data_IF_031227751112
#
_entry.id   IF_031227751112
#
_cell.length_a   1.000
_cell.length_b   1.000
_cell.length_c   1.000
_cell.angle_alpha   90.00
_cell.angle_beta   90.00
_cell.angle_gamma   90.00
#
_symmetry.space_group_name_H-M   'P 1'
#
loop_
_entity.id
_entity.type
_entity.pdbx_description
1 polymer ?
#
# COMPACT_ATOMS: atom_id res chain seq x y z
N UNK A 1 6.86 41.81 -3.55
CA UNK A 1 7.68 40.67 -4.64
C UNK A 1 8.54 39.47 -3.63
N UNK A 2 8.61 38.57 -3.65
CA UNK A 2 8.70 37.65 -3.07
C UNK A 2 8.22 36.39 -3.44
N UNK A 3 8.59 35.54 -4.69
CA UNK A 3 7.99 34.23 -5.12
C UNK A 3 8.81 33.75 -4.02
N UNK A 4 7.72 33.03 -3.43
CA UNK A 4 7.48 31.52 -2.42
C UNK A 4 8.21 30.50 -3.51
N UNK A 5 9.25 29.73 -3.55
CA UNK A 5 9.90 28.91 -4.00
C UNK A 5 8.59 27.76 -3.90
N UNK A 6 7.82 27.21 -5.29
CA UNK A 6 6.77 25.96 -5.64
C UNK A 6 6.86 25.17 -3.91
N UNK A 7 6.20 24.54 -3.22
CA UNK A 7 6.57 23.61 -2.07
C UNK A 7 5.76 22.38 -3.03
N UNK A 8 7.20 21.56 -3.21
CA UNK A 8 6.83 20.11 -3.53
C UNK A 8 5.60 19.71 -2.95
N UNK A 9 4.32 19.57 -4.00
CA UNK A 9 2.79 18.44 -3.62
C UNK A 9 3.41 17.03 -2.68
N UNK A 10 2.22 17.08 -2.03
CA UNK A 10 2.62 15.52 -1.08
C UNK A 10 2.49 14.64 -1.97
N UNK A 11 1.77 14.71 -3.55
CA UNK A 11 1.55 13.47 -4.08
C UNK A 11 3.15 13.23 -5.04
N UNK A 12 3.89 14.73 -5.00
CA UNK A 12 5.18 14.88 -5.60
C UNK A 12 6.58 14.23 -4.84
N UNK A 13 5.97 14.15 -3.17
CA UNK A 13 7.05 13.63 -2.60
C UNK A 13 6.66 12.28 -2.29
N UNK A 14 5.19 12.05 -2.37
CA UNK A 14 4.87 10.22 -2.31
C UNK A 14 5.66 9.52 -3.58
N UNK A 15 5.59 10.23 -4.87
CA UNK A 15 5.68 9.65 -6.26
C UNK A 15 7.54 9.78 -5.90
N UNK A 16 8.38 10.22 -5.38
CA UNK A 16 9.51 10.70 -5.72
C UNK A 16 10.19 9.92 -4.46
N UNK A 17 9.26 9.55 -3.39
CA UNK A 17 10.19 8.61 -2.72
C UNK A 17 9.60 7.28 -2.98
N UNK A 18 8.63 6.65 -3.37
CA UNK A 18 8.41 5.45 -4.33
C UNK A 18 9.77 5.40 -5.73
N UNK A 19 9.75 6.02 -6.06
CA UNK A 19 10.72 6.13 -7.44
C UNK A 19 12.02 6.04 -6.66
N UNK A 20 12.60 6.85 -5.70
CA UNK A 20 13.78 6.27 -5.01
C UNK A 20 13.79 5.18 -4.37
N UNK A 21 13.10 4.43 -3.78
CA UNK A 21 12.99 3.16 -3.45
C UNK A 21 13.08 2.25 -4.15
N UNK A 22 12.67 1.87 -5.70
CA UNK A 22 12.73 1.45 -7.09
C UNK A 22 13.93 1.68 -7.36
N UNK A 23 14.91 2.99 -7.55
CA UNK A 23 16.14 2.74 -7.89
C UNK A 23 16.99 2.38 -7.12
N UNK A 24 16.74 2.37 -5.68
CA UNK A 24 17.48 1.52 -4.84
C UNK A 24 17.63 -0.22 -4.60
N UNK A 25 16.46 -0.26 -4.94
CA UNK A 25 15.96 -2.08 -4.98
C UNK A 25 17.01 -2.80 -6.42
N UNK A 26 17.75 -2.09 -6.68
CA UNK A 26 18.02 -2.25 -8.49
C UNK A 26 17.35 -2.56 -9.04
N UNK A 27 16.06 -2.73 -9.06
CA UNK A 27 15.00 -3.54 -10.29
C UNK A 27 14.92 -2.32 -11.39
N UNK A 28 16.27 -1.63 -11.78
CA UNK A 28 16.03 -0.50 -12.69
C UNK A 28 15.63 -1.14 -14.23
N UNK A 29 14.68 0.20 -15.19
CA UNK A 29 14.31 -0.83 -16.36
C UNK A 29 13.11 -1.10 -16.13
N UNK A 30 12.02 -2.01 -16.56
CA UNK A 30 11.04 -2.52 -16.83
C UNK A 30 10.12 -2.64 -15.47
N UNK A 31 10.64 -3.20 -14.49
CA UNK A 31 9.83 -3.96 -13.65
C UNK A 31 9.35 -2.05 -12.80
N UNK A 32 10.71 -1.58 -12.72
CA UNK A 32 10.34 -0.14 -12.24
C UNK A 32 9.03 0.91 -12.67
N UNK A 33 9.34 0.72 -14.32
CA UNK A 33 8.00 0.98 -15.35
C UNK A 33 6.89 0.66 -14.93
N UNK A 34 6.36 -0.96 -14.47
CA UNK A 34 5.60 -1.81 -14.51
C UNK A 34 5.06 -1.17 -13.03
N UNK A 35 5.92 -0.87 -12.15
CA UNK A 35 5.31 -0.59 -10.64
C UNK A 35 4.94 1.26 -10.59
N UNK A 36 5.26 1.07 -11.20
CA UNK A 36 5.22 3.04 -11.43
C UNK A 36 3.90 3.12 -12.36
N UNK A 37 3.43 2.37 -13.52
CA UNK A 37 2.13 2.11 -13.51
C UNK A 37 1.14 1.48 -12.54
N UNK A 38 1.31 0.77 -12.36
CA UNK A 38 0.18 0.19 -11.24
C UNK A 38 -0.29 0.73 -10.31
N UNK A 39 1.01 1.72 -9.33
CA UNK A 39 0.62 3.21 -8.66
C UNK A 39 -0.34 3.97 -9.19
N UNK A 40 -0.20 4.25 -10.54
CA UNK A 40 -0.81 4.76 -11.31
C UNK A 40 -2.11 4.37 -11.80
N UNK A 41 -2.46 3.26 -11.93
CA UNK A 41 -3.48 2.51 -12.46
C UNK A 41 -4.32 2.57 -10.60
N UNK A 42 -4.26 2.42 -9.83
CA UNK A 42 -5.22 2.68 -8.46
C UNK A 42 -5.68 3.77 -8.02
N UNK A 43 -4.79 4.65 -8.87
CA UNK A 43 -5.36 6.06 -8.54
C UNK A 43 -6.78 6.21 -9.34
N UNK A 44 -8.00 6.41 -8.96
CA UNK A 44 -9.28 6.41 -9.91
C UNK A 44 -8.97 7.74 -10.45
N UNK A 45 -9.82 7.64 -11.32
CA UNK A 45 -9.80 8.75 -11.93
C UNK A 45 -10.63 10.20 -11.58
N UNK A 46 -9.73 11.02 -11.66
CA UNK A 46 -10.72 12.53 -10.51
C UNK A 46 -10.72 12.27 -8.81
N UNK A 47 -9.94 10.92 -8.56
CA UNK A 47 -9.84 11.02 -7.26
C UNK A 47 -8.49 11.02 -6.86
N UNK A 48 -8.13 11.35 -5.03
CA UNK A 48 -7.07 11.55 -4.66
C UNK A 48 -5.93 10.87 -5.42
N UNK A 49 -4.50 11.38 -5.95
CA UNK A 49 -3.78 10.08 -6.17
C UNK A 49 -3.19 9.57 -5.00
N UNK A 50 -2.30 8.68 -4.81
CA UNK A 50 -2.09 8.06 -3.70
C UNK A 50 -2.71 8.20 -2.64
N UNK A 51 -3.82 7.85 -1.97
CA UNK A 51 -5.07 8.07 -1.62
C UNK A 51 -4.54 7.25 -0.03
N UNK A 52 -3.91 6.46 0.34
CA UNK A 52 -3.45 5.86 1.66
C UNK A 52 -2.29 7.02 2.37
N UNK A 53 -1.21 6.96 1.35
CA UNK A 53 -0.16 7.88 1.50
C UNK A 53 -0.44 9.18 2.09
N UNK A 54 -1.31 10.01 1.14
CA UNK A 54 -1.92 11.45 1.24
C UNK A 54 -2.67 11.06 2.76
N UNK A 55 -3.50 10.12 3.26
CA UNK A 55 -3.68 9.89 4.31
C UNK A 55 -2.72 10.49 5.58
N UNK A 56 -1.85 9.05 5.36
CA UNK A 56 -0.77 9.31 6.52
C UNK A 56 -0.08 10.70 6.43
N UNK A 57 0.51 11.32 5.22
CA UNK A 57 0.81 12.73 5.16
C UNK A 57 0.27 13.29 6.20
N UNK A 58 -0.83 13.67 5.22
CA UNK A 58 -1.57 14.72 5.94
C UNK A 58 -2.25 14.50 8.29
N UNK A 59 -2.10 13.36 8.47
CA UNK A 59 -2.15 13.20 10.20
C UNK A 59 -0.76 13.61 10.46
N UNK A 60 0.58 12.77 9.32
CA UNK A 60 1.91 13.33 9.81
C UNK A 60 2.11 14.64 10.15
N UNK A 61 1.33 15.35 9.15
CA UNK A 61 2.36 16.81 9.42
C UNK A 61 1.75 17.40 10.39
N UNK A 62 0.21 17.33 10.91
CA UNK A 62 -0.57 18.15 11.84
C UNK A 62 0.03 17.21 13.37
N UNK A 63 0.74 16.34 13.69
CA UNK A 63 1.31 15.79 14.23
C UNK A 63 3.18 15.31 14.50
N UNK A 64 3.74 15.89 13.71
CA UNK A 64 5.46 15.53 13.86
C UNK A 64 5.69 16.66 12.40
N UNK A 65 7.08 17.23 13.52
CA UNK A 65 7.45 18.02 12.75
C UNK A 65 8.60 17.09 11.90
N UNK A 66 8.90 15.93 11.80
CA UNK A 66 9.97 15.43 10.96
C UNK A 66 8.93 14.68 9.59
N UNK A 67 9.46 15.45 9.05
CA UNK A 67 8.50 15.31 7.42
C UNK A 67 9.34 14.08 6.61
N UNK A 68 10.76 13.79 6.32
CA UNK A 68 11.61 12.82 6.39
C UNK A 68 10.86 11.56 6.77
N UNK A 69 10.37 11.55 8.34
CA UNK A 69 10.06 10.03 8.08
C UNK A 69 8.23 10.14 7.89
N UNK A 70 7.27 11.53 8.03
CA UNK A 70 6.15 11.41 7.56
C UNK A 70 6.10 10.63 5.74
N UNK A 71 7.31 11.36 5.00
CA UNK A 71 6.92 10.67 3.23
C UNK A 71 7.71 9.52 3.73
N UNK A 72 8.40 8.81 4.51
CA UNK A 72 8.25 7.21 4.61
C UNK A 72 7.36 6.28 5.19
N UNK A 73 6.38 6.94 6.13
CA UNK A 73 5.28 5.98 6.16
C UNK A 73 4.45 6.42 5.46
N UNK A 74 4.56 7.32 4.54
CA UNK A 74 2.90 7.44 3.50
C UNK A 74 3.84 6.78 2.33
N UNK A 75 4.61 6.69 1.86
CA UNK A 75 5.29 5.79 0.68
C UNK A 75 5.32 3.79 1.52
N UNK A 76 5.35 4.06 2.20
CA UNK A 76 5.50 2.18 2.75
C UNK A 76 3.84 1.96 2.80
N UNK A 77 2.57 2.84 3.47
CA UNK A 77 1.62 2.69 3.36
C UNK A 77 0.90 2.55 1.69
N UNK A 78 1.38 3.43 1.25
CA UNK A 78 0.76 3.31 -0.08
C UNK A 78 1.22 2.49 -1.28
N UNK A 79 2.68 1.59 -0.94
CA UNK A 79 3.15 0.26 -1.24
C UNK A 79 2.50 -0.74 -0.64
N UNK A 80 2.38 -0.61 0.51
CA UNK A 80 1.46 -1.98 1.28
C UNK A 80 0.57 -2.45 0.65
N UNK A 81 -0.88 -0.87 1.05
CA UNK A 81 -1.90 -1.02 0.18
C UNK A 81 -2.34 -1.80 -1.02
N UNK A 82 -1.68 -0.95 -2.26
CA UNK A 82 -1.70 -1.64 -3.46
C UNK A 82 -0.89 -3.06 -3.43
N UNK A 83 0.12 -4.06 -2.92
CA UNK A 83 -0.11 -4.62 -2.95
C UNK A 83 -1.07 -5.61 -2.17
N UNK A 84 -1.70 -5.18 -1.16
CA UNK A 84 -2.84 -5.94 -0.64
C UNK A 84 -4.09 -6.24 -1.58
N UNK A 85 -4.10 -5.06 -2.39
CA UNK A 85 -5.25 -4.74 -3.33
C UNK A 85 -4.94 -5.68 -4.82
N UNK A 86 -3.76 -5.98 -4.97
CA UNK A 86 -3.29 -6.49 -6.41
C UNK A 86 -3.30 -8.13 -5.48
N UNK A 87 -3.37 -9.08 -4.56
CA UNK A 87 -3.43 -9.85 -3.88
C UNK A 87 -5.14 -10.19 -3.79
N UNK A 88 -5.68 -9.40 -3.24
CA UNK A 88 -7.44 -9.33 -3.24
C UNK A 88 -7.68 -9.58 -4.81
N UNK A 89 -7.84 -8.87 -5.65
CA UNK A 89 -8.16 -8.77 -7.28
C UNK A 89 -7.74 -9.96 -7.63
N UNK A 90 -6.17 -10.86 -7.05
CA UNK A 90 -6.17 -12.15 -7.79
C UNK A 90 -7.04 -13.44 -7.06
N UNK A 91 -7.63 -13.13 -6.10
CA UNK A 91 -8.03 -14.11 -5.05
C UNK A 91 -9.39 -14.41 -5.19
N UNK A 92 -9.65 -13.00 -5.22
CA UNK A 92 -11.60 -12.19 -5.53
C UNK A 92 -11.75 -12.92 -6.62
N UNK A 93 -10.97 -12.69 -8.07
CA UNK A 93 -10.98 -12.82 -9.74
C UNK A 93 -11.43 -11.48 -10.32
N UNK A 94 -11.92 -10.36 -9.70
CA UNK A 94 -12.47 -9.19 -9.99
C UNK A 94 -11.38 -8.16 -10.69
N UNK A 95 -11.86 -6.87 -10.99
CA UNK A 95 -10.80 -5.86 -11.64
C UNK A 95 -10.20 -6.49 -12.50
N UNK A 96 -10.95 -6.88 -13.47
CA UNK A 96 -10.17 -7.92 -14.70
C UNK A 96 -9.14 -6.34 -15.34
N UNK A 97 -10.22 -5.67 -15.30
CA UNK A 97 -9.40 -4.56 -16.78
C UNK A 97 -8.36 -3.65 -15.80
N UNK A 98 -7.96 -3.78 -14.47
CA UNK A 98 -6.79 -3.33 -14.16
C UNK A 98 -5.43 -3.91 -14.30
N UNK A 99 -4.13 -2.99 -14.41
CA UNK A 99 -3.17 -3.91 -15.45
C UNK A 99 -2.23 -5.23 -14.81
N UNK A 100 -2.65 -4.86 -13.44
CA UNK A 100 -2.18 -6.32 -12.50
C UNK A 100 -3.17 -7.35 -12.89
N UNK A 101 -4.09 -7.43 -13.21
CA UNK A 101 -5.13 -8.70 -13.79
C UNK A 101 -5.04 -8.76 -15.37
N UNK A 102 -3.93 -8.44 -16.00
CA UNK A 102 -4.45 -8.19 -17.40
C UNK A 102 -2.74 -9.88 -17.45
N UNK A 103 -2.54 -9.66 -16.48
CA UNK A 103 -1.02 -10.79 -17.11
C UNK A 103 -0.81 -11.86 -16.61
N UNK A 104 -0.80 -13.18 -16.58
CA UNK A 104 -0.58 -13.83 -15.85
C UNK A 104 -0.31 -14.23 -14.50
N UNK A 105 -1.08 -14.97 -13.19
CA UNK A 105 -1.23 -14.40 -12.15
C UNK A 105 0.22 -14.81 -11.49
N UNK A 106 1.08 -15.74 -11.72
CA UNK A 106 2.13 -15.51 -11.57
C UNK A 106 2.64 -14.65 -11.71
N UNK A 107 3.05 -13.85 -12.40
CA UNK A 107 4.11 -12.72 -12.47
C UNK A 107 3.04 -11.02 -11.71
N UNK A 108 1.65 -11.19 -11.30
CA UNK A 108 0.96 -10.15 -10.60
C UNK A 108 1.43 -10.41 -9.02
N UNK A 109 1.56 -11.88 -8.72
CA UNK A 109 1.88 -12.23 -8.05
C UNK A 109 3.45 -12.11 -6.88
N UNK A 110 4.45 -12.03 -7.89
CA UNK A 110 5.83 -11.73 -8.06
C UNK A 110 6.02 -10.17 -7.82
N UNK A 111 5.49 -9.37 -8.47
CA UNK A 111 4.97 -7.79 -8.61
C UNK A 111 4.62 -7.47 -7.23
N UNK A 112 3.66 -7.82 -6.96
CA UNK A 112 2.56 -7.80 -5.36
C UNK A 112 4.12 -7.85 -4.75
N UNK A 113 4.84 -9.06 -4.31
CA UNK A 113 5.56 -8.96 -3.41
C UNK A 113 6.47 -8.03 -3.29
N UNK A 114 7.38 -7.79 -4.89
CA UNK A 114 8.26 -6.74 -4.99
C UNK A 114 7.65 -5.69 -3.74
N UNK A 115 6.89 -5.05 -4.91
CA UNK A 115 6.00 -3.95 -3.98
C UNK A 115 5.88 -3.93 -2.32
N UNK A 116 5.17 -4.92 -2.03
CA UNK A 116 5.53 -5.44 -0.64
C UNK A 116 6.77 -5.34 0.13
N UNK A 117 7.70 -5.79 -0.23
CA UNK A 117 9.10 -5.54 0.11
C UNK A 117 9.74 -4.00 0.09
N UNK A 118 9.01 -3.39 -0.98
CA UNK A 118 9.50 -1.82 -1.43
C UNK A 118 9.29 -1.11 -0.21
N UNK A 119 7.38 -1.54 0.48
CA UNK A 119 7.12 -0.87 1.67
C UNK A 119 7.82 -0.75 2.93
N UNK A 120 8.35 -2.11 3.19
CA UNK A 120 9.22 -3.14 4.47
C UNK A 120 10.70 -1.74 4.51
N UNK A 121 10.95 -1.98 3.24
CA UNK A 121 12.41 -1.08 2.32
C UNK A 121 12.12 0.51 2.68
N UNK A 122 11.02 1.14 2.71
CA UNK A 122 10.24 2.15 3.02
C UNK A 122 10.20 2.68 4.23
N UNK A 123 9.54 1.57 5.46
CA UNK A 123 9.71 2.12 6.65
C UNK A 123 11.19 1.44 7.11
N UNK A 124 11.71 0.69 7.07
CA UNK A 124 13.35 0.24 7.46
C UNK A 124 14.58 1.90 7.17
N UNK A 125 13.29 2.68 5.95
CA UNK A 125 14.45 3.97 5.63
C UNK A 125 14.34 4.96 7.24
N UNK A 126 13.17 4.40 7.76
CA UNK A 126 12.82 5.52 8.94
C UNK A 126 14.11 5.53 10.40
N UNK A 127 14.92 6.66 10.38
CA UNK A 127 15.61 7.29 11.14
C UNK A 127 15.67 6.24 13.02
N UNK A 128 15.13 6.67 13.38
CA UNK A 128 14.37 6.76 15.25
C UNK A 128 13.77 5.23 14.76
N UNK A 129 14.42 4.37 15.44
CA UNK A 129 14.65 3.29 16.13
C UNK A 129 13.43 2.87 16.72
N UNK A 130 12.80 3.92 17.85
CA UNK A 130 11.76 3.33 18.56
C UNK A 130 10.25 3.73 17.29
N UNK A 131 10.51 4.65 16.82
CA UNK A 131 9.40 4.78 15.53
C UNK A 131 9.33 3.88 14.92
N UNK A 132 10.41 3.50 13.97
CA UNK A 132 10.90 2.60 13.31
C UNK A 132 9.82 0.76 13.97
N UNK A 133 10.56 0.93 15.14
CA UNK A 133 10.11 -0.68 15.65
C UNK A 133 8.27 -1.07 15.99
N UNK A 134 7.82 0.73 16.02
CA UNK A 134 6.30 0.53 16.61
C UNK A 134 5.75 0.29 15.40
N UNK A 135 6.07 0.90 14.12
CA UNK A 135 5.59 1.83 13.01
C UNK A 135 5.66 -0.21 12.06
N UNK A 136 6.47 -0.70 11.94
CA UNK A 136 6.83 -1.79 11.82
C UNK A 136 5.83 -2.57 12.52
N UNK A 137 5.87 -2.90 13.50
CA UNK A 137 4.97 -4.05 14.50
C UNK A 137 3.70 -3.67 13.93
N UNK A 138 3.20 -2.35 13.94
CA UNK A 138 1.74 -1.87 13.05
C UNK A 138 1.38 -2.69 12.08
N UNK A 139 2.81 -2.66 11.46
CA UNK A 139 2.29 -3.45 9.47
C UNK A 139 2.18 -4.47 9.39
N UNK A 140 3.04 -4.88 10.29
CA UNK A 140 3.07 -6.92 10.70
C UNK A 140 1.41 -7.35 11.01
N UNK A 141 1.14 -6.65 12.25
CA UNK A 141 -0.23 -6.87 12.90
C UNK A 141 -1.25 -6.78 12.01
N UNK A 142 -1.28 -5.48 10.71
CA UNK A 142 -2.21 -5.10 10.08
C UNK A 142 -1.91 -6.32 8.67
N UNK A 143 -0.77 -6.90 8.37
CA UNK A 143 -1.05 -8.23 7.12
C UNK A 143 -1.40 -9.05 8.09
N UNK A 144 -0.55 -9.77 9.17
CA UNK A 144 -1.53 -11.00 9.93
C UNK A 144 -3.38 -10.58 9.93
N UNK A 145 -3.39 -9.77 10.64
CA UNK A 145 -4.68 -9.45 10.75
C UNK A 145 -5.50 -9.43 9.36
N UNK A 146 -5.12 -8.81 8.30
CA UNK A 146 -5.86 -9.21 7.11
C UNK A 146 -5.55 -10.63 6.63
N UNK A 147 -4.32 -10.86 6.49
CA UNK A 147 -4.59 -12.69 5.70
C UNK A 147 -5.49 -13.59 6.31
N UNK A 148 -5.16 -13.22 8.10
CA UNK A 148 -6.20 -14.56 8.93
C UNK A 148 -8.13 -13.65 8.48
N UNK A 149 -8.32 -12.53 8.14
CA UNK A 149 -9.47 -11.78 8.18
C UNK A 149 -9.76 -12.53 6.49
N UNK A 150 -8.52 -12.67 4.94
CA UNK A 150 -9.49 -13.13 4.22
C UNK A 150 -9.23 -14.66 4.22
N UNK A 151 -8.67 -15.52 4.84
CA UNK A 151 -8.33 -16.67 5.16
C UNK A 151 -9.71 -17.62 5.92
N UNK A 152 -10.49 -16.59 6.68
CA UNK A 152 -11.40 -17.12 7.41
C UNK A 152 -13.00 -16.68 6.19
N UNK A 153 -12.90 -15.76 5.29
CA UNK A 153 -13.71 -15.61 4.53
C UNK A 153 -13.72 -16.41 3.15
N UNK A 154 -13.01 -16.99 3.01
CA UNK A 154 -12.86 -18.48 2.36
C UNK A 154 -13.69 -19.70 2.75
N UNK A 155 -13.47 -19.69 4.25
CA UNK A 155 -13.92 -20.67 5.12
C UNK A 155 -15.70 -20.58 5.39
N UNK A 156 -15.58 -19.44 4.94
CA UNK A 156 -17.64 -19.27 5.31
C UNK A 156 -18.39 -18.89 3.76
N UNK A 157 -17.34 -18.76 2.43
CA UNK A 157 -17.76 -19.05 1.15
C UNK A 157 -18.93 -20.24 1.08
N UNK A 158 -18.00 -20.93 1.91
CA UNK A 158 -18.90 -22.50 1.33
C UNK A 158 -19.77 -22.53 2.35
N UNK A 159 -20.36 -22.25 2.79
CA UNK A 159 -21.07 -22.40 4.06
C UNK A 159 -22.69 -21.11 3.37
N UNK A 160 -24.20 -22.47 3.73
CA UNK A 160 -24.99 -21.64 3.16
C UNK A 160 -25.66 -20.47 4.02
N UNK A 161 -25.10 -20.76 5.63
CA UNK A 161 -25.30 -19.69 6.37
C UNK A 161 -24.04 -18.99 7.30
N UNK A 162 -23.73 -17.82 7.94
CA UNK A 162 -23.03 -17.24 8.71
C UNK A 162 -24.31 -16.53 9.81
N UNK A 163 -23.76 -16.51 11.01
CA UNK A 163 -23.50 -15.59 11.98
C UNK A 163 -23.47 -14.20 11.56
N UNK A 164 -24.24 -13.29 12.34
CA UNK A 164 -24.02 -11.50 12.06
C UNK A 164 -22.90 -11.60 13.27
N UNK A 165 -22.14 -12.30 13.84
CA UNK A 165 -21.01 -11.85 14.85
C UNK A 165 -19.92 -12.61 14.30
N UNK A 166 -20.30 -13.43 13.33
CA UNK A 166 -19.08 -14.02 12.57
C UNK A 166 -18.96 -13.00 10.98
N UNK A 167 -20.20 -12.40 10.45
CA UNK A 167 -20.10 -11.36 9.61
C UNK A 167 -19.07 -10.10 10.01
N UNK A 168 -19.33 -9.02 11.24
CA UNK A 168 -18.45 -8.14 11.99
C UNK A 168 -17.46 -8.53 12.30
N UNK A 169 -16.75 -10.08 12.50
CA UNK A 169 -15.55 -10.45 13.08
C UNK A 169 -14.93 -10.36 11.62
N UNK A 170 -15.15 -11.43 10.46
CA UNK A 170 -14.46 -10.82 9.48
C UNK A 170 -14.10 -9.97 9.12
N UNK A 171 -15.48 -9.12 8.72
CA UNK A 171 -15.20 -7.73 7.99
C UNK A 171 -14.30 -6.73 8.83
N UNK A 172 -14.51 -7.21 10.31
CA UNK A 172 -13.29 -6.09 11.15
C UNK A 172 -11.40 -6.58 10.43
N UNK A 173 -11.60 -7.79 9.75
CA UNK A 173 -10.43 -8.03 9.79
C UNK A 173 -9.77 -7.55 8.21
N UNK A 174 -11.06 -7.63 7.73
CA UNK A 174 -10.92 -7.81 5.88
C UNK A 174 -11.70 -6.44 5.87
N UNK A 175 -10.49 -5.26 5.87
CA UNK A 175 -11.75 -3.70 5.80
C UNK A 175 -12.27 -3.43 3.93
N UNK A 176 -11.80 -4.62 3.16
CA UNK A 176 -12.27 -4.85 2.32
C UNK A 176 -14.07 -4.81 1.91
N UNK A 177 -14.50 -5.06 2.51
CA UNK A 177 -15.78 -5.19 3.04
C UNK A 177 -16.60 -3.88 2.82
#
# INVERSE_FOLDING_TARGET
MGLTADSISVEQQIAGGIERFLAESGSAGHLSGIVLEWVRAENKPGGKQYPWGNLLFTIGDVFSDNQETIVQVAVAMELYALAADIFDDIEDQDNDELPWRTIPAAQAINTANLILFLSFKALAAINDQALYRQANDIFQTMGITACHGQNQEFLYEGQDAITLAQYFDTARKNPAL
#
